data_IF_851983302188
#
_entry.id   IF_851983302188
#
_cell.length_a   1.000
_cell.length_b   1.000
_cell.length_c   1.000
_cell.angle_alpha   90.00
_cell.angle_beta   90.00
_cell.angle_gamma   90.00
#
_symmetry.space_group_name_H-M   'P 1'
#
loop_
_entity.id
_entity.type
_entity.pdbx_description
1 polymer ?
#
# COMPACT_ATOMS: atom_id res chain seq x y z
N UNK A 1 25.80 -2.19 -5.12
CA UNK A 1 25.39 -0.65 -4.22
C UNK A 1 24.03 -1.39 -3.62
N UNK A 2 23.99 -1.35 -1.99
CA UNK A 2 22.63 -1.77 -1.06
C UNK A 2 22.36 -0.48 -1.48
N UNK A 3 20.78 -0.85 -1.24
CA UNK A 3 19.57 0.02 -1.26
C UNK A 3 18.63 -0.05 0.19
N UNK A 4 18.35 -0.84 0.39
CA UNK A 4 17.46 -0.93 1.71
C UNK A 4 18.46 -1.73 2.75
N UNK A 5 18.98 -0.61 3.79
CA UNK A 5 20.13 -1.13 4.87
C UNK A 5 19.13 -1.96 6.12
N UNK A 6 17.85 -1.91 6.17
CA UNK A 6 16.92 -2.55 6.94
C UNK A 6 16.99 -3.86 6.88
N UNK A 7 17.21 -4.44 5.61
CA UNK A 7 16.86 -6.15 5.03
C UNK A 7 18.32 -6.27 4.08
N UNK A 8 19.24 -5.53 4.44
CA UNK A 8 20.75 -5.81 3.56
C UNK A 8 20.04 -5.76 2.10
N UNK A 9 18.75 -5.27 1.33
CA UNK A 9 18.77 -5.24 -0.30
C UNK A 9 19.72 -4.81 -1.26
N UNK A 10 20.31 -5.38 -2.05
CA UNK A 10 21.13 -4.54 -2.69
C UNK A 10 20.57 -4.34 -4.47
N UNK A 11 21.51 -3.46 -4.58
CA UNK A 11 20.47 -3.14 -6.36
C UNK A 11 20.11 -4.38 -7.39
N UNK A 12 21.18 -4.78 -7.27
CA UNK A 12 21.07 -5.89 -7.98
C UNK A 12 20.21 -7.22 -7.87
N UNK A 13 19.81 -7.52 -6.93
CA UNK A 13 18.51 -7.94 -6.45
C UNK A 13 17.27 -7.10 -6.54
N UNK A 14 16.83 -5.71 -6.32
CA UNK A 14 16.32 -5.06 -6.84
C UNK A 14 15.90 -5.43 -8.45
N UNK A 15 16.96 -5.07 -9.53
CA UNK A 15 16.80 -5.30 -10.79
C UNK A 15 16.45 -7.03 -11.39
N UNK A 16 17.00 -7.08 -10.38
CA UNK A 16 16.66 -9.55 -11.01
C UNK A 16 14.82 -9.42 -10.16
N UNK A 17 14.34 -8.73 -9.35
CA UNK A 17 13.14 -8.38 -8.85
C UNK A 17 12.14 -7.81 -10.29
N UNK A 18 13.02 -6.84 -10.59
CA UNK A 18 12.13 -6.06 -11.85
C UNK A 18 11.83 -6.89 -13.22
N UNK A 19 12.99 -7.51 -13.19
CA UNK A 19 13.48 -8.15 -14.47
C UNK A 19 12.31 -9.46 -14.29
N UNK A 20 12.23 -10.01 -13.26
CA UNK A 20 11.42 -11.11 -12.88
C UNK A 20 9.69 -10.59 -13.17
N UNK A 21 9.90 -9.51 -13.33
CA UNK A 21 8.51 -8.49 -13.09
C UNK A 21 7.56 -7.91 -12.15
N UNK A 22 8.53 -7.37 -11.14
CA UNK A 22 8.46 -6.42 -10.10
C UNK A 22 8.52 -5.16 -10.35
N UNK A 23 7.55 -4.58 -11.27
CA UNK A 23 7.60 -3.88 -11.78
C UNK A 23 7.19 -2.36 -11.01
N UNK A 24 6.76 -2.28 -9.65
CA UNK A 24 6.16 -1.77 -8.68
C UNK A 24 6.68 -1.65 -7.10
N UNK A 25 7.22 -0.59 -6.66
CA UNK A 25 7.88 -0.35 -5.24
C UNK A 25 7.33 -1.65 -4.24
N UNK A 26 5.88 -1.94 -4.17
CA UNK A 26 4.93 -2.66 -3.63
C UNK A 26 5.23 -3.97 -4.14
N UNK A 27 5.71 -4.67 -5.35
CA UNK A 27 5.87 -5.35 -5.62
C UNK A 27 7.13 -6.34 -5.58
N UNK A 28 7.94 -5.06 -5.46
CA UNK A 28 9.60 -5.52 -4.75
C UNK A 28 9.21 -5.41 -3.62
N UNK A 29 8.58 -4.56 -2.39
CA UNK A 29 8.13 -5.28 -1.24
C UNK A 29 7.60 -6.68 -0.69
N UNK A 30 6.93 -6.93 -1.93
CA UNK A 30 6.26 -8.55 -1.64
C UNK A 30 7.25 -9.14 -2.43
N UNK A 31 7.93 -9.19 -3.08
CA UNK A 31 9.60 -10.05 -3.21
C UNK A 31 10.50 -10.00 -2.33
N UNK A 32 10.90 -9.14 -1.75
CA UNK A 32 12.61 -8.66 -0.89
C UNK A 32 12.01 -8.23 -0.14
N UNK A 33 10.73 -7.76 0.36
CA UNK A 33 11.03 -7.31 1.62
C UNK A 33 11.14 -5.67 1.93
N UNK A 34 11.91 -4.81 0.69
CA UNK A 34 12.30 -3.62 0.88
C UNK A 34 11.38 -2.80 1.21
N UNK A 35 11.65 -2.14 2.23
CA UNK A 35 10.60 -0.68 2.45
C UNK A 35 9.80 -0.56 3.22
N UNK A 36 9.39 -2.09 3.49
CA UNK A 36 8.19 -2.34 4.44
C UNK A 36 8.75 -2.17 6.40
N UNK A 37 9.80 -1.29 6.36
CA UNK A 37 10.25 -1.04 8.02
C UNK A 37 10.12 0.67 7.68
N UNK A 38 11.76 1.32 8.01
CA UNK A 38 11.80 2.96 7.63
C UNK A 38 11.33 3.28 6.41
N UNK A 39 11.05 2.04 5.08
CA UNK A 39 10.47 2.63 4.38
C UNK A 39 11.79 4.20 3.59
N UNK A 40 12.87 4.47 3.96
CA UNK A 40 13.71 5.43 3.12
C UNK A 40 14.20 4.59 1.64
N UNK A 41 14.20 3.37 1.71
CA UNK A 41 14.90 3.01 0.52
C UNK A 41 13.34 3.59 -0.82
N UNK A 42 12.30 3.64 -0.56
CA UNK A 42 10.87 3.26 -1.38
C UNK A 42 11.57 5.00 -2.33
N UNK A 43 11.71 5.44 -2.19
CA UNK A 43 11.63 6.47 -3.32
C UNK A 43 12.93 6.14 -4.06
N UNK A 44 13.96 5.57 -4.09
CA UNK A 44 15.50 5.38 -4.57
C UNK A 44 14.80 4.09 -5.44
N UNK A 45 14.31 2.74 -4.80
CA UNK A 45 13.41 1.82 -5.44
C UNK A 45 12.39 2.31 -6.81
N UNK A 46 11.63 3.09 -6.53
CA UNK A 46 11.01 3.95 -7.88
C UNK A 46 12.12 4.73 -8.79
N UNK A 47 12.58 5.22 -8.26
CA UNK A 47 14.03 5.59 -8.96
C UNK A 47 14.53 5.07 -10.27
N UNK A 48 15.25 4.11 -9.82
CA UNK A 48 15.67 3.09 -10.44
C UNK A 48 14.65 2.08 -11.42
N UNK A 49 13.55 1.94 -10.72
CA UNK A 49 12.44 1.22 -11.82
C UNK A 49 11.80 2.39 -13.36
N UNK A 50 12.13 3.83 -12.73
CA UNK A 50 11.56 4.51 -13.51
C UNK A 50 10.34 5.31 -13.26
N UNK A 51 9.60 6.43 -13.70
CA UNK A 51 8.49 6.93 -13.88
C UNK A 51 7.90 6.70 -14.96
N UNK A 52 6.91 5.13 -14.89
CA UNK A 52 6.38 4.22 -15.95
C UNK A 52 6.63 2.87 -16.08
N UNK A 53 7.50 1.99 -15.15
CA UNK A 53 8.24 0.83 -15.64
C UNK A 53 6.75 -0.50 -15.38
N UNK A 54 5.76 0.23 -14.85
CA UNK A 54 4.29 -0.81 -14.87
C UNK A 54 3.00 0.11 -15.39
N UNK A 55 3.06 0.09 -16.82
CA UNK A 55 1.86 0.54 -17.83
C UNK A 55 0.70 -0.26 -17.34
N UNK A 56 -0.38 -0.67 -16.82
CA UNK A 56 -1.90 -1.20 -16.64
C UNK A 56 -1.58 -2.14 -17.27
N UNK A 57 -1.09 -2.37 -18.83
CA UNK A 57 -1.02 -3.34 -19.68
C UNK A 57 -0.25 -4.55 -19.37
N UNK A 58 0.50 -4.30 -18.63
CA UNK A 58 1.64 -5.19 -17.78
C UNK A 58 0.83 -6.32 -16.58
N UNK A 59 0.26 -5.46 -15.78
CA UNK A 59 -0.65 -5.96 -14.96
C UNK A 59 -1.91 -6.79 -15.11
N UNK A 60 -2.64 -5.93 -16.66
CA UNK A 60 -3.35 -7.01 -17.35
C UNK A 60 -2.95 -8.34 -17.96
N UNK A 61 -1.86 -8.25 -18.74
CA UNK A 61 -0.86 -9.53 -19.23
C UNK A 61 -1.16 -10.51 -17.86
N UNK A 62 -0.16 -10.25 -17.10
CA UNK A 62 -0.04 -11.13 -15.73
C UNK A 62 -1.54 -11.97 -15.76
N UNK A 63 -2.20 -11.40 -15.48
CA UNK A 63 -3.91 -11.30 -14.90
C UNK A 63 -4.56 -12.42 -16.07
N UNK A 64 -4.37 -12.30 -17.67
CA UNK A 64 -4.38 -13.24 -18.15
C UNK A 64 -3.53 -14.23 -18.88
N UNK A 65 -2.61 -14.11 -18.13
CA UNK A 65 -1.24 -15.19 -18.60
C UNK A 65 -1.44 -16.31 -17.15
N UNK A 66 -2.63 -16.18 -16.29
CA UNK A 66 -2.73 -17.36 -15.33
C UNK A 66 -4.16 -18.68 -15.98
N UNK A 67 -3.60 -19.62 -16.68
CA UNK A 67 -4.19 -20.61 -16.98
C UNK A 67 -4.05 -21.14 -15.03
N UNK A 68 -5.49 -21.25 -14.38
CA UNK A 68 -5.69 -22.44 -13.50
C UNK A 68 -5.69 -22.00 -11.83
N UNK A 69 -6.61 -21.21 -11.76
CA UNK A 69 -7.09 -21.74 -10.24
C UNK A 69 -8.39 -22.87 -9.64
N UNK A 70 -8.44 -23.28 -9.15
CA UNK A 70 -10.24 -24.02 -9.56
C UNK A 70 -11.06 -23.19 -9.27
N UNK A 71 -11.97 -23.67 -10.19
CA UNK A 71 -13.11 -23.53 -10.03
C UNK A 71 -13.76 -23.75 -8.60
N UNK A 72 -14.67 -22.58 -7.65
CA UNK A 72 -16.12 -23.03 -7.00
C UNK A 72 -17.25 -21.93 -7.52
N UNK A 73 -17.75 -23.52 -7.80
CA UNK A 73 -18.67 -23.00 -8.47
C UNK A 73 -20.05 -22.52 -7.73
N UNK A 74 -20.38 -21.52 -8.51
CA UNK A 74 -21.91 -20.82 -8.34
C UNK A 74 -22.85 -21.34 -7.20
N UNK A 75 -23.23 -20.72 -6.26
CA UNK A 75 -24.36 -20.34 -6.26
C UNK A 75 -25.42 -19.68 -5.79
N UNK A 76 -25.84 -18.12 -6.23
CA UNK A 76 -26.86 -17.50 -5.69
C UNK A 76 -27.91 -17.65 -5.24
N UNK A 77 -28.39 -17.22 -3.72
CA UNK A 77 -29.52 -17.26 -3.04
C UNK A 77 -29.05 -17.54 -1.33
N UNK A 78 -29.67 -16.41 -1.17
CA UNK A 78 -30.80 -16.12 0.56
C UNK A 78 -30.42 -14.70 0.74
N UNK A 79 -31.45 -13.81 0.56
CA UNK A 79 -31.97 -12.33 1.00
C UNK A 79 -32.54 -13.30 2.45
N UNK A 80 -31.92 -12.66 3.92
CA UNK A 80 -33.06 -12.56 4.62
C UNK A 80 -33.34 -10.95 4.59
N UNK A 81 -34.49 -10.42 4.19
CA UNK A 81 -35.14 -9.32 4.67
C UNK A 81 -35.13 -9.57 6.64
N UNK A 82 -34.36 -8.32 6.93
CA UNK A 82 -34.62 -7.89 8.40
C UNK A 82 -34.13 -6.70 8.64
N UNK A 83 -34.91 -5.54 8.54
CA UNK A 83 -35.43 -4.17 8.53
C UNK A 83 -35.48 -4.12 10.66
N UNK A 84 -35.00 -2.68 11.02
CA UNK A 84 -34.28 -1.84 10.75
C UNK A 84 -33.38 -1.42 12.62
N UNK A 85 -32.00 -0.65 12.57
CA UNK A 85 -32.27 -0.28 13.72
C UNK A 85 -30.39 0.17 14.23
N UNK A 86 -29.65 0.96 13.22
CA UNK A 86 -28.85 1.72 13.93
C UNK A 86 -29.05 3.22 13.59
N UNK A 87 -29.76 4.14 14.26
CA UNK A 87 -30.09 5.47 13.81
C UNK A 87 -28.50 5.85 14.16
N UNK A 88 -27.59 6.64 13.34
CA UNK A 88 -26.55 7.53 13.77
C UNK A 88 -26.81 8.28 14.45
N UNK A 89 -26.00 7.73 15.74
CA UNK A 89 -25.69 8.81 16.82
C UNK A 89 -24.98 9.63 16.79
N UNK A 90 -25.54 10.96 16.78
CA UNK A 90 -25.09 12.45 17.32
C UNK A 90 -24.26 12.14 17.76
N UNK A 91 -22.73 12.23 17.37
CA UNK A 91 -22.07 12.62 17.95
C UNK A 91 -21.85 13.48 19.02
N UNK A 92 -21.79 13.71 20.87
CA UNK A 92 -21.85 14.50 21.17
C UNK A 92 -20.96 14.61 22.06
N UNK A 93 -20.10 15.36 21.38
CA UNK A 93 -18.21 15.56 22.19
C UNK A 93 -17.70 16.25 21.37
N UNK A 94 -17.58 16.89 19.98
CA UNK A 94 -16.00 18.11 20.01
C UNK A 94 -16.60 19.41 20.69
N UNK A 95 -15.96 19.30 22.16
CA UNK A 95 -15.72 20.33 22.84
C UNK A 95 -14.51 20.77 22.39
N UNK A 96 -14.36 21.89 21.12
CA UNK A 96 -13.13 22.39 21.11
C UNK A 96 -12.61 22.67 22.41
N UNK A 97 -10.92 22.04 22.77
CA UNK A 97 -10.26 21.84 23.86
C UNK A 97 -9.72 23.16 23.66
N UNK A 98 -9.89 24.18 24.74
CA UNK A 98 -9.18 25.39 25.29
C UNK A 98 -8.03 24.75 25.65
N UNK A 99 -7.09 25.14 25.01
CA UNK A 99 -5.76 24.98 25.41
C UNK A 99 -5.02 25.90 26.67
N UNK A 100 -5.30 25.37 27.73
CA UNK A 100 -4.45 26.08 29.15
C UNK A 100 -2.94 25.67 28.87
N UNK A 101 -2.40 27.16 28.35
CA UNK A 101 -0.60 27.55 29.01
C UNK A 101 0.27 27.51 28.08
N UNK A 102 -0.28 28.27 26.75
CA UNK A 102 0.78 28.50 25.66
C UNK A 102 0.81 30.34 25.73
N UNK A 103 2.16 30.79 26.64
CA UNK A 103 2.54 32.19 27.54
C UNK A 103 3.14 32.45 25.78
N UNK A 104 2.12 33.45 25.31
CA UNK A 104 3.19 34.11 23.97
C UNK A 104 4.16 34.69 24.44
N UNK A 105 5.83 34.53 23.99
CA UNK A 105 6.38 35.57 24.18
C UNK A 105 6.10 36.61 23.64
N UNK A 106 6.48 37.99 24.46
CA UNK A 106 6.32 39.33 24.40
C UNK A 106 7.41 39.98 22.81
N UNK A 107 6.52 40.01 22.02
CA UNK A 107 6.60 40.88 20.89
C UNK A 107 7.28 42.95 21.34
N UNK A 108 8.16 42.82 20.90
CA UNK A 108 8.93 44.20 21.27
C UNK A 108 8.16 45.43 20.92
#
# INVERSE_FOLDING_TARGET
MYVCSCFGITEQQVKEHAAAGACTPRQIASACKAGTDCGGCVRRIQAMLGRGACAPRELLAQRLAEPGAPEQPLSPGAAPEADPGIAPGRAPGIAPGRVPGIRLPDAA
#
